data_IF_620894737151
#
_entry.id   IF_620894737151
#
_cell.length_a   1.000
_cell.length_b   1.000
_cell.length_c   1.000
_cell.angle_alpha   90.00
_cell.angle_beta   90.00
_cell.angle_gamma   90.00
#
_symmetry.space_group_name_H-M   'P 1'
#
loop_
_entity.id
_entity.type
_entity.pdbx_description
1 polymer ?
#
# COMPACT_ATOMS: atom_id res chain seq x y z
N UNK A 1 -7.97 -5.26 -47.49
CA UNK A 1 -7.18 -4.24 -47.68
C UNK A 1 -7.25 -3.77 -45.93
N UNK A 2 -6.15 -4.17 -45.09
CA UNK A 2 -6.15 -4.18 -43.84
C UNK A 2 -5.55 -2.61 -43.77
N UNK A 3 -5.91 -1.56 -43.59
CA UNK A 3 -5.35 -0.42 -42.93
C UNK A 3 -4.11 -0.68 -41.32
N UNK A 4 -3.17 -0.91 -41.85
CA UNK A 4 -1.32 -0.58 -40.60
C UNK A 4 -2.24 1.12 -39.91
N UNK A 5 -2.59 0.16 -38.74
CA UNK A 5 -3.05 1.46 -37.98
C UNK A 5 -1.40 1.56 -37.33
N UNK A 6 -0.51 2.82 -37.78
CA UNK A 6 0.70 3.65 -37.42
C UNK A 6 0.85 3.72 -36.08
N UNK A 7 0.51 2.75 -34.87
CA UNK A 7 1.20 3.59 -33.85
C UNK A 7 2.48 4.55 -33.90
N UNK A 8 2.21 5.52 -33.32
CA UNK A 8 3.19 6.60 -32.93
C UNK A 8 3.36 6.32 -31.94
N UNK A 9 4.22 5.63 -31.90
CA UNK A 9 5.23 5.23 -30.42
C UNK A 9 5.70 6.79 -30.04
N UNK A 10 4.96 7.17 -29.53
CA UNK A 10 5.22 8.72 -28.48
C UNK A 10 6.55 8.20 -28.04
N UNK A 11 7.51 9.21 -28.15
CA UNK A 11 9.16 8.56 -27.09
C UNK A 11 8.13 9.39 -25.80
N UNK A 12 8.62 8.59 -24.72
CA UNK A 12 8.43 8.84 -23.20
C UNK A 12 9.03 10.17 -22.87
N UNK A 13 8.27 11.28 -22.10
CA UNK A 13 8.69 12.28 -21.79
C UNK A 13 9.85 12.17 -21.33
N UNK A 14 11.04 13.02 -20.95
CA UNK A 14 12.07 13.02 -20.21
C UNK A 14 11.66 13.00 -18.99
N UNK A 15 12.43 12.26 -17.85
CA UNK A 15 12.17 12.54 -16.47
C UNK A 15 12.07 13.79 -16.03
N UNK A 16 11.53 13.84 -15.12
CA UNK A 16 10.97 15.59 -14.26
C UNK A 16 12.71 15.62 -14.13
N UNK A 17 13.24 17.13 -13.38
CA UNK A 17 14.79 17.19 -12.86
C UNK A 17 14.60 16.19 -11.65
N UNK A 18 16.07 15.58 -11.37
CA UNK A 18 16.15 15.43 -10.26
C UNK A 18 15.85 14.07 -9.64
N UNK A 19 14.71 13.38 -10.88
CA UNK A 19 14.54 11.71 -10.85
C UNK A 19 15.06 10.96 -11.32
N UNK A 20 16.00 10.00 -11.06
CA UNK A 20 16.36 8.83 -11.81
C UNK A 20 15.90 7.46 -12.32
N UNK A 21 15.44 7.16 -13.20
CA UNK A 21 14.88 6.14 -13.29
C UNK A 21 15.23 4.54 -12.90
N UNK A 22 13.86 3.88 -12.19
CA UNK A 22 14.24 2.64 -11.81
C UNK A 22 13.26 1.10 -12.22
N UNK A 23 13.63 0.27 -12.83
CA UNK A 23 13.42 -0.19 -13.51
C UNK A 23 13.52 -1.86 -12.51
N UNK A 24 12.16 -2.43 -12.04
CA UNK A 24 11.63 -3.46 -10.90
C UNK A 24 11.51 -4.59 -11.85
N UNK A 25 12.55 -5.74 -12.50
CA UNK A 25 12.22 -6.98 -13.10
C UNK A 25 11.54 -7.92 -12.19
N UNK A 26 10.54 -8.86 -12.30
CA UNK A 26 9.74 -9.56 -11.02
C UNK A 26 10.07 -10.73 -11.65
N UNK A 27 11.37 -11.58 -12.04
CA UNK A 27 12.08 -12.76 -12.27
C UNK A 27 11.45 -14.10 -11.55
N UNK A 28 11.45 -13.89 -10.00
CA UNK A 28 11.22 -14.17 -9.09
C UNK A 28 9.57 -14.53 -8.84
N UNK A 29 9.29 -14.02 -9.09
CA UNK A 29 7.75 -13.49 -8.28
C UNK A 29 7.77 -12.49 -7.39
N UNK A 30 6.64 -12.20 -6.66
CA UNK A 30 6.79 -11.68 -5.51
C UNK A 30 6.97 -12.57 -4.26
N UNK A 31 7.65 -11.33 -3.22
CA UNK A 31 8.04 -9.98 -3.49
C UNK A 31 8.95 -10.24 -3.70
N UNK A 32 8.89 -9.11 -4.90
CA UNK A 32 10.63 -8.43 -5.11
C UNK A 32 10.69 -6.87 -4.80
N UNK A 33 12.19 -7.11 -4.95
CA UNK A 33 12.91 -6.04 -4.53
C UNK A 33 13.79 -5.54 -5.47
N UNK A 34 14.16 -3.41 -5.17
CA UNK A 34 15.22 -3.19 -5.95
C UNK A 34 15.68 -2.41 -4.89
N UNK A 35 16.70 -1.80 -5.08
CA UNK A 35 17.60 -0.90 -4.18
C UNK A 35 17.61 0.37 -4.84
N UNK A 36 17.38 1.53 -3.86
CA UNK A 36 17.49 3.04 -4.42
C UNK A 36 18.68 3.19 -3.98
N UNK A 37 19.53 3.24 -3.18
CA UNK A 37 21.24 3.27 -2.19
C UNK A 37 21.37 2.19 -1.28
N UNK A 38 22.51 2.92 -1.02
CA UNK A 38 23.32 1.71 -0.06
C UNK A 38 21.99 1.52 1.63
N UNK A 39 20.83 2.26 1.72
CA UNK A 39 20.74 2.30 3.01
C UNK A 39 18.61 2.03 2.98
N UNK A 40 18.40 2.00 1.28
CA UNK A 40 16.97 1.99 1.49
C UNK A 40 16.34 1.67 -0.07
N UNK A 41 15.91 0.88 -0.13
CA UNK A 41 15.32 -0.20 -1.04
C UNK A 41 13.48 0.47 -1.37
N UNK A 42 13.20 -0.24 -2.51
CA UNK A 42 11.63 -0.76 -2.61
C UNK A 42 11.02 -1.83 -3.02
N UNK A 43 10.61 -2.29 -2.14
CA UNK A 43 9.37 -3.75 -2.55
C UNK A 43 8.47 -3.93 -2.70
N UNK A 44 8.11 -4.46 -3.75
CA UNK A 44 6.76 -4.69 -4.95
C UNK A 44 5.85 -6.21 -3.75
N UNK A 45 4.86 -5.99 -3.07
CA UNK A 45 4.42 -7.34 -2.59
C UNK A 45 2.74 -7.32 -3.05
N UNK A 46 2.48 -8.38 -2.58
CA UNK A 46 1.03 -8.49 -3.01
C UNK A 46 0.52 -8.77 -1.15
N UNK A 47 -0.67 -8.70 -0.80
CA UNK A 47 -1.75 -8.86 -0.08
C UNK A 47 -2.18 -10.11 -0.17
N UNK A 48 -1.91 -10.88 1.62
CA UNK A 48 -2.05 -12.24 1.17
C UNK A 48 -3.63 -12.73 1.42
N UNK A 49 -4.33 -11.64 1.68
CA UNK A 49 -5.76 -12.11 1.90
C UNK A 49 -6.77 -12.00 0.61
N UNK A 50 -5.82 -11.58 -0.62
CA UNK A 50 -6.27 -11.48 -2.39
C UNK A 50 -5.67 -13.06 -2.79
N UNK A 51 -4.68 -13.70 -1.89
CA UNK A 51 -4.21 -14.45 -2.73
C UNK A 51 -4.71 -15.89 -3.72
N UNK A 52 -5.34 -16.25 -2.62
CA UNK A 52 -6.64 -17.53 -2.82
C UNK A 52 -7.34 -17.53 -3.63
N UNK A 53 -7.78 -16.19 -4.36
CA UNK A 53 -8.86 -16.16 -5.23
C UNK A 53 -7.51 -16.49 -7.00
N UNK A 54 -6.29 -16.16 -7.17
CA UNK A 54 -5.71 -16.44 -7.89
C UNK A 54 -4.77 -17.89 -8.27
N UNK A 55 -4.84 -18.59 -6.97
CA UNK A 55 -4.02 -19.70 -6.68
C UNK A 55 -3.97 -20.47 -7.87
N UNK A 56 -5.52 -20.66 -8.56
CA UNK A 56 -6.15 -21.49 -9.51
C UNK A 56 -6.35 -20.84 -11.33
N UNK A 57 -5.58 -19.64 -10.98
CA UNK A 57 -5.92 -18.81 -12.15
C UNK A 57 -4.42 -18.98 -12.88
N UNK A 58 -4.81 -18.94 -14.52
CA UNK A 58 -4.09 -19.34 -15.68
C UNK A 58 -2.69 -18.52 -15.24
N UNK A 59 -1.30 -18.69 -14.64
CA UNK A 59 -0.10 -18.46 -14.70
C UNK A 59 0.36 -16.65 -15.52
N UNK A 60 0.35 -17.55 -17.21
CA UNK A 60 0.38 -16.41 -18.12
C UNK A 60 -0.54 -15.13 -18.10
N UNK A 61 -1.89 -15.40 -17.40
CA UNK A 61 -3.19 -14.54 -17.13
C UNK A 61 -2.35 -12.81 -16.58
N UNK A 62 -2.77 -12.34 -17.21
CA UNK A 62 -2.42 -10.82 -16.29
C UNK A 62 -3.31 -10.52 -15.39
N UNK A 63 -2.49 -9.87 -14.61
CA UNK A 63 -3.23 -9.59 -13.35
C UNK A 63 -3.32 -8.23 -13.03
N UNK A 64 -2.43 -7.52 -13.35
CA UNK A 64 -2.81 -6.05 -13.90
C UNK A 64 -1.56 -5.38 -14.39
N UNK A 65 -2.08 -4.31 -15.26
CA UNK A 65 -1.22 -3.13 -16.05
C UNK A 65 -1.15 -2.02 -16.19
N UNK A 66 -0.13 -1.05 -16.98
CA UNK A 66 -0.05 0.13 -16.51
C UNK A 66 -1.44 1.00 -17.46
N UNK A 67 -2.76 -0.32 -17.92
CA UNK A 67 -4.08 0.41 -18.48
C UNK A 67 -5.02 0.42 -17.01
N UNK A 68 -4.75 -0.35 -15.87
CA UNK A 68 -5.19 0.19 -14.86
C UNK A 68 -4.91 1.20 -13.88
N UNK A 69 -5.66 2.06 -13.25
CA UNK A 69 -5.86 3.10 -12.35
C UNK A 69 -4.40 2.47 -11.07
N UNK A 70 -4.96 1.74 -10.32
CA UNK A 70 -4.41 1.15 -9.39
C UNK A 70 -4.21 -0.54 -10.06
N UNK A 71 -3.42 -0.84 -9.19
CA UNK A 71 -2.90 -2.51 -9.29
C UNK A 71 -3.01 -2.80 -7.77
N UNK A 72 -3.46 -4.48 -8.00
CA UNK A 72 -3.74 -4.97 -6.88
C UNK A 72 -2.36 -5.48 -5.88
N UNK A 73 -1.38 -4.52 -6.31
CA UNK A 73 -0.04 -4.94 -5.42
C UNK A 73 0.50 -3.52 -4.53
N UNK A 74 1.01 -3.89 -3.46
CA UNK A 74 1.76 -2.63 -3.02
C UNK A 74 2.87 -2.20 -3.24
N UNK A 75 3.73 -1.08 -3.25
CA UNK A 75 4.79 -0.80 -2.94
C UNK A 75 5.10 -0.21 -1.28
N UNK A 76 6.16 -1.12 -1.07
CA UNK A 76 6.84 -0.74 0.18
C UNK A 76 8.20 -0.24 0.12
N UNK A 77 8.55 0.72 0.74
CA UNK A 77 9.62 1.30 1.51
C UNK A 77 10.39 0.93 2.64
N UNK A 78 11.54 0.33 1.96
CA UNK A 78 12.39 -0.29 3.03
C UNK A 78 13.53 0.61 3.33
N UNK A 79 13.89 1.29 4.69
CA UNK A 79 14.88 2.24 5.54
C UNK A 79 15.48 1.49 6.09
N UNK A 80 16.70 1.03 6.10
CA UNK A 80 17.63 0.55 6.41
C UNK A 80 17.32 -0.83 6.32
N UNK A 81 16.65 -1.49 5.38
CA UNK A 81 16.13 -2.74 5.52
C UNK A 81 14.41 -3.46 6.39
N UNK A 82 14.35 -2.49 6.89
CA UNK A 82 13.08 -2.43 7.66
C UNK A 82 11.79 -1.51 7.19
N UNK A 83 10.53 -2.22 6.68
CA UNK A 83 9.28 -1.47 6.33
C UNK A 83 9.12 -0.20 6.86
N UNK A 84 9.41 1.10 6.57
CA UNK A 84 9.38 2.55 6.80
C UNK A 84 7.55 2.86 6.39
N UNK A 85 7.18 2.62 5.01
CA UNK A 85 5.85 3.24 4.54
C UNK A 85 5.61 2.18 3.65
N UNK A 86 4.24 1.47 3.46
CA UNK A 86 3.45 0.88 2.06
C UNK A 86 2.05 1.96 1.45
N UNK A 87 2.30 1.52 0.43
CA UNK A 87 1.76 2.77 -0.69
C UNK A 87 1.21 1.76 -1.56
N UNK A 88 -0.59 1.96 -1.95
CA UNK A 88 -0.58 1.48 -3.96
C UNK A 88 0.22 1.64 -4.90
N UNK A 89 0.32 0.78 -5.26
CA UNK A 89 0.71 0.65 -6.83
C UNK A 89 -0.02 2.28 -7.80
N UNK A 90 -0.09 3.14 -7.91
CA UNK A 90 -0.75 3.65 -8.49
C UNK A 90 -0.24 4.54 -10.05
N UNK A 91 -1.06 4.32 -11.11
CA UNK A 91 -0.30 5.26 -12.41
C UNK A 91 0.01 6.51 -12.44
N UNK A 92 1.33 7.32 -12.26
CA UNK A 92 1.08 8.47 -12.37
C UNK A 92 0.80 9.40 -11.07
N UNK A 93 0.95 8.63 -10.34
CA UNK A 93 0.51 9.33 -8.60
C UNK A 93 2.53 9.30 -8.40
N UNK A 94 2.50 10.59 -7.93
CA UNK A 94 3.25 11.10 -6.72
C UNK A 94 3.50 10.88 -5.39
N UNK A 95 4.13 9.65 -4.91
CA UNK A 95 4.00 9.68 -3.73
C UNK A 95 5.37 9.44 -2.81
N UNK A 96 4.80 10.16 -2.06
CA UNK A 96 6.08 10.16 -0.86
C UNK A 96 6.58 9.49 0.73
N UNK A 97 7.44 9.04 0.55
CA UNK A 97 7.88 7.40 1.36
C UNK A 97 9.08 7.67 2.31
N UNK A 98 8.73 7.63 3.45
CA UNK A 98 9.49 7.53 4.28
C UNK A 98 9.12 7.14 5.82
N UNK A 99 9.60 7.31 6.80
CA UNK A 99 8.92 7.04 8.12
C UNK A 99 8.03 7.63 9.06
N UNK A 100 6.97 7.47 9.65
CA UNK A 100 6.11 8.30 10.07
C UNK A 100 6.48 9.60 9.98
N UNK A 101 5.56 10.71 10.07
CA UNK A 101 6.29 12.03 10.19
C UNK A 101 7.13 12.60 9.07
N UNK A 102 8.00 12.02 8.10
CA UNK A 102 9.03 12.51 7.16
C UNK A 102 8.97 11.65 6.11
N UNK A 103 8.80 12.50 5.12
CA UNK A 103 9.53 11.82 3.38
C UNK A 103 11.02 11.90 3.47
N UNK A 104 11.50 10.85 2.90
CA UNK A 104 12.81 10.69 2.69
C UNK A 104 13.06 10.22 0.84
N UNK A 105 11.84 9.65 0.03
CA UNK A 105 11.82 9.52 -1.17
C UNK A 105 10.67 9.68 -1.74
N UNK A 106 10.58 10.46 -2.83
CA UNK A 106 9.38 10.51 -3.80
C UNK A 106 9.84 9.64 -4.90
N UNK A 107 8.36 8.89 -4.98
CA UNK A 107 8.17 7.85 -6.29
C UNK A 107 7.13 8.57 -7.00
N UNK A 108 7.26 8.17 -8.35
CA UNK A 108 6.67 8.28 -9.35
C UNK A 108 5.96 6.96 -10.54
N UNK A 109 4.85 6.25 -10.17
CA UNK A 109 4.78 4.77 -10.73
C UNK A 109 4.97 5.45 -12.37
N UNK A 110 5.72 4.73 -13.25
CA UNK A 110 5.27 5.39 -14.69
C UNK A 110 4.69 4.01 -15.72
N UNK A 111 5.13 2.83 -15.68
CA UNK A 111 4.51 1.89 -16.14
C UNK A 111 4.20 1.06 -14.80
N UNK A 112 3.92 -0.53 -15.67
CA UNK A 112 3.84 -2.05 -14.93
C UNK A 112 3.16 -3.06 -15.66
N UNK A 113 3.44 -4.38 -15.62
CA UNK A 113 3.03 -5.29 -16.05
C UNK A 113 2.65 -6.04 -14.68
N UNK A 114 2.34 -7.20 -14.28
CA UNK A 114 2.44 -7.66 -13.41
C UNK A 114 1.14 -9.20 -13.71
N UNK A 115 1.70 -10.28 -13.93
CA UNK A 115 1.33 -11.65 -14.33
C UNK A 115 0.94 -12.55 -12.88
N UNK A 116 -0.21 -13.33 -13.47
CA UNK A 116 -0.61 -13.78 -11.76
C UNK A 116 0.38 -15.28 -11.50
N UNK A 117 1.59 -15.61 -12.54
CA UNK A 117 2.59 -16.29 -12.04
C UNK A 117 3.56 -15.77 -11.11
N UNK A 118 3.24 -14.38 -11.17
CA UNK A 118 4.10 -14.09 -10.19
C UNK A 118 4.03 -14.19 -8.23
N UNK A 119 2.87 -14.17 -8.40
CA UNK A 119 1.77 -14.30 -6.95
C UNK A 119 2.43 -15.81 -6.46
N UNK A 120 3.09 -16.64 -7.35
CA UNK A 120 2.61 -18.05 -6.59
C UNK A 120 4.99 -18.37 -6.96
N UNK A 121 5.93 -17.45 -7.29
CA UNK A 121 7.19 -17.18 -7.01
C UNK A 121 7.29 -18.06 -8.55
N UNK A 122 6.51 -18.21 -9.28
CA UNK A 122 6.80 -18.45 -10.80
C UNK A 122 7.61 -17.46 -11.69
N UNK A 123 7.96 -16.38 -11.63
CA UNK A 123 8.81 -15.38 -12.06
C UNK A 123 8.35 -15.30 -13.28
N UNK A 124 7.37 -14.91 -14.10
CA UNK A 124 7.70 -15.03 -15.62
C UNK A 124 7.83 -14.19 -16.40
N UNK A 125 9.00 -14.29 -17.39
CA UNK A 125 9.64 -13.22 -18.45
C UNK A 125 8.35 -12.24 -19.02
N UNK A 126 8.71 -10.99 -18.65
CA UNK A 126 7.73 -9.72 -19.75
C UNK A 126 7.19 -9.13 -18.10
N UNK A 127 7.00 -9.27 -16.87
CA UNK A 127 6.62 -8.91 -15.46
C UNK A 127 7.48 -7.54 -15.21
N UNK A 128 6.84 -6.61 -14.94
CA UNK A 128 7.60 -6.08 -14.23
C UNK A 128 7.11 -4.21 -13.63
N UNK A 129 8.07 -3.44 -13.07
CA UNK A 129 7.33 -2.04 -12.36
C UNK A 129 8.25 -1.16 -12.92
N UNK A 130 8.05 -0.14 -13.74
CA UNK A 130 8.89 1.02 -14.04
C UNK A 130 8.19 2.30 -13.40
N UNK A 131 9.08 3.02 -12.28
CA UNK A 131 9.42 3.98 -12.08
C UNK A 131 10.76 5.32 -12.00
N UNK A 132 9.82 6.07 -11.78
CA UNK A 132 11.13 7.39 -11.34
C UNK A 132 10.84 7.74 -9.88
N UNK A 133 12.51 7.72 -9.39
CA UNK A 133 12.23 8.28 -8.25
C UNK A 133 13.18 9.29 -7.32
N UNK A 134 13.21 10.04 -6.10
CA UNK A 134 14.66 10.65 -6.22
C UNK A 134 14.47 10.64 -4.35
N UNK A 135 15.35 11.15 -4.19
CA UNK A 135 16.13 11.72 -2.47
C UNK A 135 14.54 13.21 -2.12
N UNK A 136 14.15 12.99 -1.15
CA UNK A 136 13.75 14.27 -0.78
C UNK A 136 14.85 14.92 0.31
N UNK A 137 15.35 16.13 -0.61
CA UNK A 137 16.39 16.60 0.33
C UNK A 137 15.06 17.47 1.82
N UNK A 138 16.15 17.10 3.33
CA UNK A 138 15.70 17.67 4.11
C UNK A 138 15.53 19.19 3.67
N UNK A 139 13.79 19.49 3.45
CA UNK A 139 13.51 20.96 3.36
C UNK A 139 12.30 21.27 2.76
N UNK A 140 11.57 20.08 2.31
CA UNK A 140 9.94 19.97 2.09
C UNK A 140 9.15 19.77 3.23
N UNK A 141 8.91 20.84 3.77
CA UNK A 141 8.01 21.40 5.16
C UNK A 141 6.67 20.99 4.37
N UNK A 142 6.16 19.74 5.05
CA UNK A 142 4.93 18.94 4.33
C UNK A 142 3.80 20.28 5.04
N UNK A 143 2.53 20.65 3.89
CA UNK A 143 1.42 20.92 4.31
C UNK A 143 0.72 19.89 4.80
N UNK A 144 0.36 19.66 6.02
CA UNK A 144 -0.23 18.35 6.37
C UNK A 144 -1.39 18.15 5.35
N UNK A 145 -2.11 16.82 5.16
CA UNK A 145 -3.21 17.15 4.43
C UNK A 145 -4.45 17.89 4.87
N UNK A 146 -4.98 18.46 4.02
CA UNK A 146 -6.35 18.86 4.35
C UNK A 146 -7.06 17.86 5.08
N UNK A 147 -7.26 17.08 6.13
CA UNK A 147 -8.24 15.92 6.44
C UNK A 147 -9.75 16.62 6.27
N UNK A 148 -10.23 16.11 5.66
CA UNK A 148 -11.46 15.73 5.02
C UNK A 148 -12.51 16.02 6.14
N UNK A 149 -13.45 16.64 6.65
CA UNK A 149 -13.87 16.55 7.92
C UNK A 149 -14.84 15.38 8.08
N UNK A 150 -15.79 14.96 6.94
CA UNK A 150 -15.90 13.50 7.08
C UNK A 150 -15.33 12.65 7.84
N UNK A 151 -13.31 12.63 7.28
CA UNK A 151 -12.52 11.36 7.56
C UNK A 151 -12.61 11.70 9.30
N UNK A 152 -12.31 12.77 9.63
CA UNK A 152 -12.12 12.93 11.36
C UNK A 152 -13.50 12.75 11.89
N UNK A 153 -14.45 13.32 11.70
CA UNK A 153 -15.81 12.31 12.16
C UNK A 153 -15.47 11.07 11.97
N UNK A 154 -15.44 10.11 11.43
CA UNK A 154 -15.10 8.41 11.68
C UNK A 154 -14.47 8.04 12.47
N UNK A 155 -12.94 8.89 12.84
CA UNK A 155 -11.87 9.20 14.03
C UNK A 155 -12.30 9.42 15.29
N UNK A 156 -13.62 10.11 15.39
CA UNK A 156 -14.03 10.53 16.50
C UNK A 156 -15.06 9.58 17.46
N UNK A 157 -15.91 8.69 16.23
CA UNK A 157 -16.71 7.68 16.93
C UNK A 157 -16.08 6.79 17.36
N UNK A 158 -15.10 6.52 16.97
CA UNK A 158 -14.18 5.13 17.31
C UNK A 158 -14.03 5.44 19.18
N UNK A 159 -14.14 6.06 19.72
CA UNK A 159 -13.65 6.46 20.64
C UNK A 159 -14.45 6.59 22.11
N UNK A 160 -16.09 6.60 21.66
CA UNK A 160 -16.68 7.20 22.60
C UNK A 160 -17.72 5.76 23.15
N UNK A 161 -16.51 4.22 23.02
CA UNK A 161 -16.94 2.81 23.01
C UNK A 161 -16.47 2.30 24.90
N UNK A 162 -16.33 4.02 26.02
CA UNK A 162 -16.33 3.27 27.15
C UNK A 162 -17.46 2.33 27.69
N UNK A 163 -17.01 0.89 27.91
CA UNK A 163 -17.67 0.13 28.49
C UNK A 163 -18.18 0.53 29.76
N UNK A 164 -19.42 0.90 29.68
CA UNK A 164 -20.45 0.89 31.35
C UNK A 164 -19.88 -0.49 31.63
N UNK A 165 -18.92 -0.52 32.32
CA UNK A 165 -18.32 -1.80 33.55
C UNK A 165 -19.18 -0.94 35.07
N UNK A 166 -20.68 -1.63 35.15
CA UNK A 166 -21.41 -0.65 36.22
C UNK A 166 -21.21 -0.97 37.47
N UNK A 167 -21.32 0.42 38.27
CA UNK A 167 -21.23 0.25 39.10
C UNK A 167 -22.34 0.33 40.32
N UNK A 168 -23.12 -0.63 40.57
CA UNK A 168 -23.80 -1.01 41.61
C UNK A 168 -23.49 -1.18 42.86
N UNK A 169 -24.06 -0.44 43.53
CA UNK A 169 -23.51 -0.20 44.92
C UNK A 169 -24.48 -1.44 45.96
N UNK A 170 -23.50 -1.61 46.86
CA UNK A 170 -24.57 -2.87 47.62
C UNK A 170 -25.20 -1.86 48.56
N UNK A 171 -26.92 -1.73 48.29
CA UNK A 171 -27.85 -1.61 48.87
C UNK A 171 -28.53 -2.32 49.33
N UNK A 172 -28.11 -2.29 51.18
CA UNK A 172 -28.57 -3.42 52.53
C UNK A 172 -29.84 -4.06 51.64
N UNK A 173 -30.08 -5.28 52.33
CA UNK A 173 -31.51 -5.77 52.29
C UNK A 173 -31.11 -6.59 53.62
N UNK A 174 -31.80 -6.21 54.46
CA UNK A 174 -32.88 -6.41 55.92
C UNK A 174 -33.27 -8.16 55.88
N UNK A 175 -32.96 -8.85 56.47
CA UNK A 175 -33.38 -10.32 56.66
C UNK A 175 -33.81 -9.80 58.19
N UNK A 176 -34.79 -9.50 58.37
CA UNK A 176 -35.73 -9.02 60.10
C UNK A 176 -36.87 -10.74 60.09
N UNK A 177 -36.34 -10.99 60.53
CA UNK A 177 -37.43 -11.54 61.27
C UNK A 177 -38.86 -12.52 61.02
N UNK A 178 -39.50 -13.61 60.83
CA UNK A 178 -41.14 -13.90 61.00
C UNK A 178 -40.63 -15.73 62.01
N UNK A 179 -40.79 -15.85 63.16
CA UNK A 179 -41.59 -16.79 63.89
C UNK A 179 -41.64 -17.78 63.53
N UNK A 180 -41.89 -18.97 63.50
CA UNK A 180 -41.70 -19.75 65.13
C UNK A 180 -43.14 -20.36 64.57
N UNK A 181 -44.17 -21.43 65.04
CA UNK A 181 -43.27 -22.29 66.85
C UNK A 181 -44.18 -23.78 66.67
N UNK A 182 -43.18 -24.58 67.66
CA UNK A 182 -43.98 -25.91 68.38
C UNK A 182 -43.19 -26.98 68.01
#
# INVERSE_FOLDING_TARGET
MMLAANLLVLPDPPPPQGFAPLRMVLDRGLPARAALDATSALMLTFPTGELARWLQADPAQILSDEMDEVAPVRLVYLASGQPAAAVPLVRGARQLLGPAGRAEVEVLVTAWRVLVGDLVGQGRRGSYVALLWRRVDRGAAFAAPTARPEVLARLGDDGAGTRGVGDQAPGGMDWGRRHGPR
#
